data_IF_045098705520
#
_entry.id   IF_045098705520
#
_cell.length_a   1.000
_cell.length_b   1.000
_cell.length_c   1.000
_cell.angle_alpha   90.00
_cell.angle_beta   90.00
_cell.angle_gamma   90.00
#
_symmetry.space_group_name_H-M   'P 1'
#
loop_
_entity.id
_entity.type
_entity.pdbx_description
1 polymer ?
#
# COMPACT_ATOMS: atom_id res chain seq x y z
N UNK A 1 -8.34 15.47 2.75
CA UNK A 1 -7.01 16.00 1.88
C UNK A 1 -7.19 16.37 0.27
N UNK A 2 -7.21 17.44 -0.37
CA UNK A 2 -7.94 17.45 -1.39
C UNK A 2 -6.84 17.96 -2.30
N UNK A 3 -5.28 18.34 -1.64
CA UNK A 3 -4.36 18.59 -2.49
C UNK A 3 -3.51 17.67 -3.48
N UNK A 4 -3.99 16.64 -3.45
CA UNK A 4 -3.29 15.41 -4.10
C UNK A 4 -3.34 16.02 -5.55
N UNK A 5 -2.19 15.79 -6.44
CA UNK A 5 -2.49 16.95 -7.71
C UNK A 5 -3.43 15.77 -8.66
N UNK A 6 -3.31 14.53 -8.39
CA UNK A 6 -4.03 13.69 -9.27
C UNK A 6 -5.70 14.31 -9.21
N UNK A 7 -6.17 15.24 -7.86
CA UNK A 7 -7.53 15.43 -7.17
C UNK A 7 -7.74 16.60 -8.23
N UNK A 8 -7.11 17.23 -8.82
CA UNK A 8 -6.51 18.32 -9.00
C UNK A 8 -7.66 18.55 -10.62
N UNK A 9 -8.01 20.04 -11.20
CA UNK A 9 -8.84 20.88 -10.39
C UNK A 9 -10.11 19.94 -9.92
N UNK A 10 -9.90 20.48 -8.40
CA UNK A 10 -11.54 20.18 -7.57
C UNK A 10 -12.54 21.00 -7.81
N UNK A 11 -13.39 20.56 -8.67
CA UNK A 11 -14.56 21.28 -8.38
C UNK A 11 -15.81 20.54 -7.97
N UNK A 12 -15.59 19.78 -8.00
CA UNK A 12 -16.59 18.49 -7.18
C UNK A 12 -15.47 17.68 -6.33
N UNK A 13 -15.75 17.64 -4.62
CA UNK A 13 -14.83 16.84 -3.99
C UNK A 13 -15.52 15.22 -3.77
N UNK A 14 -16.76 15.28 -4.03
CA UNK A 14 -16.88 13.94 -4.12
C UNK A 14 -17.08 13.02 -5.17
N UNK A 15 -17.64 13.82 -6.11
CA UNK A 15 -17.02 13.75 -7.43
C UNK A 15 -15.47 12.68 -7.61
N UNK A 16 -14.71 13.73 -7.38
CA UNK A 16 -13.51 13.84 -7.06
C UNK A 16 -13.04 12.27 -6.00
N UNK A 17 -13.70 11.94 -5.33
CA UNK A 17 -13.25 11.17 -4.30
C UNK A 17 -13.45 9.40 -4.90
N UNK A 18 -14.92 9.66 -6.13
CA UNK A 18 -15.51 8.56 -6.08
C UNK A 18 -14.69 8.25 -7.46
N UNK A 19 -14.09 8.74 -8.41
CA UNK A 19 -13.62 8.67 -9.85
C UNK A 19 -12.49 9.12 -9.83
N UNK A 20 -11.74 9.61 -8.81
CA UNK A 20 -10.19 10.29 -9.21
C UNK A 20 -9.59 10.05 -7.90
N UNK A 21 -9.83 9.87 -6.69
CA UNK A 21 -9.28 9.16 -5.40
C UNK A 21 -8.52 7.90 -5.84
N UNK A 22 -7.34 7.06 -6.16
CA UNK A 22 -6.71 5.85 -6.21
C UNK A 22 -6.63 5.93 -4.36
N UNK A 23 -5.67 4.76 -4.16
CA UNK A 23 -4.90 4.38 -2.81
C UNK A 23 -4.10 5.91 -2.30
N UNK A 24 -3.28 6.48 -3.29
CA UNK A 24 -2.59 7.52 -2.89
C UNK A 24 -3.03 8.51 -2.55
N UNK A 25 -4.85 8.98 -2.50
CA UNK A 25 -5.00 9.88 -1.81
C UNK A 25 -5.41 9.45 -0.15
N UNK A 26 -5.22 8.40 -0.16
CA UNK A 26 -5.39 8.14 1.28
C UNK A 26 -4.35 9.00 2.60
N UNK A 27 -4.65 9.77 3.54
CA UNK A 27 -3.97 10.55 4.14
C UNK A 27 -3.55 9.64 5.89
N UNK A 28 -4.93 9.53 6.25
CA UNK A 28 -4.93 8.76 7.73
C UNK A 28 -5.93 8.16 7.65
N UNK A 29 -6.14 6.94 8.10
CA UNK A 29 -7.13 6.01 8.56
C UNK A 29 -7.18 5.49 9.89
N UNK A 30 -8.63 5.64 9.88
CA UNK A 30 -9.13 5.12 11.72
C UNK A 30 -9.88 3.84 11.73
N UNK A 31 -9.69 3.00 12.50
CA UNK A 31 -10.36 1.81 13.14
C UNK A 31 -10.32 1.32 14.32
N UNK A 32 -11.66 1.37 14.99
CA UNK A 32 -12.34 1.33 15.95
C UNK A 32 -11.60 2.43 17.15
N UNK A 33 -11.50 4.21 16.26
CA UNK A 33 -11.10 4.94 16.89
C UNK A 33 -9.43 4.92 17.24
N UNK A 34 -8.56 4.04 16.87
CA UNK A 34 -7.02 3.66 16.33
C UNK A 34 -6.94 4.26 14.85
N UNK A 35 -5.81 5.17 15.65
CA UNK A 35 -5.00 5.68 13.86
C UNK A 35 -4.10 4.09 13.44
N UNK A 36 -4.59 3.85 12.20
CA UNK A 36 -3.63 2.84 11.38
C UNK A 36 -3.27 3.01 10.18
N UNK A 37 -3.15 3.87 9.76
CA UNK A 37 -2.43 4.99 8.79
C UNK A 37 -2.51 6.43 9.08
N UNK A 38 -0.89 6.82 9.19
CA UNK A 38 -0.99 8.32 9.24
C UNK A 38 0.21 8.55 8.31
N UNK A 39 -0.30 10.29 7.89
CA UNK A 39 0.38 10.85 6.99
C UNK A 39 0.88 9.94 4.98
N UNK A 40 -0.32 8.60 4.98
CA UNK A 40 -0.23 8.33 4.09
C UNK A 40 0.42 6.39 3.99
N UNK A 41 1.03 6.17 5.23
CA UNK A 41 1.69 5.17 5.90
C UNK A 41 1.21 4.19 7.10
N UNK A 42 1.08 2.94 6.65
CA UNK A 42 0.54 2.02 7.85
C UNK A 42 1.47 2.43 8.94
N UNK A 43 1.22 2.86 10.16
CA UNK A 43 1.25 2.53 11.50
C UNK A 43 1.89 1.40 12.23
N UNK A 44 1.36 0.58 11.94
CA UNK A 44 0.80 -0.48 12.79
C UNK A 44 1.59 -2.03 12.04
N UNK A 45 2.36 -1.59 11.31
CA UNK A 45 2.75 -2.75 9.93
C UNK A 45 4.07 -1.99 9.64
N UNK A 46 4.52 -3.13 10.28
CA UNK A 46 6.48 -3.18 9.79
C UNK A 46 6.43 -3.40 8.36
N UNK A 47 6.26 -2.67 7.35
CA UNK A 47 6.31 -3.17 6.04
C UNK A 47 7.41 -3.24 5.64
N UNK A 48 8.38 -2.65 6.01
CA UNK A 48 10.41 -3.13 5.36
C UNK A 48 10.62 -4.64 5.92
N UNK A 49 10.11 -4.43 7.39
CA UNK A 49 10.57 -6.02 7.34
C UNK A 49 9.73 -7.18 7.25
N UNK A 50 8.93 -6.91 6.53
CA UNK A 50 7.83 -8.08 5.79
C UNK A 50 8.40 -8.02 4.50
N UNK A 51 8.77 -6.73 3.92
CA UNK A 51 8.95 -7.29 2.13
C UNK A 51 10.56 -8.00 2.62
N UNK A 52 11.49 -7.43 3.68
CA UNK A 52 12.72 -7.75 3.73
C UNK A 52 12.87 -9.47 3.62
N UNK A 53 11.53 -10.18 4.57
CA UNK A 53 10.91 -11.82 5.07
C UNK A 53 10.28 -12.14 3.42
N UNK A 54 9.59 -11.40 2.71
CA UNK A 54 8.83 -11.53 1.59
C UNK A 54 10.45 -12.21 0.67
N UNK A 55 11.31 -11.37 0.23
CA UNK A 55 12.59 -10.88 -0.61
C UNK A 55 12.95 -12.94 -0.65
N UNK A 56 14.07 -12.84 0.94
CA UNK A 56 14.58 -13.67 1.41
C UNK A 56 13.86 -14.72 1.16
N UNK A 57 12.21 -15.13 1.27
CA UNK A 57 12.10 -16.66 1.15
C UNK A 57 11.63 -16.59 -0.32
N UNK A 58 11.72 -16.12 -1.11
CA UNK A 58 11.75 -16.06 -2.40
C UNK A 58 12.52 -16.03 -3.45
N UNK A 59 14.25 -15.79 -2.59
CA UNK A 59 15.75 -16.46 -3.31
C UNK A 59 15.91 -17.60 -2.34
N UNK A 60 15.17 -17.66 -1.39
CA UNK A 60 15.36 -19.19 -0.54
C UNK A 60 14.27 -20.31 -1.70
N UNK A 61 13.62 -19.47 -2.33
CA UNK A 61 12.47 -20.47 -3.44
C UNK A 61 13.13 -20.99 -4.67
N UNK A 62 13.75 -19.69 -5.31
CA UNK A 62 14.30 -19.65 -6.50
C UNK A 62 15.48 -20.90 -6.50
N UNK A 63 16.70 -20.53 -5.51
CA UNK A 63 17.63 -21.35 -5.19
C UNK A 63 17.51 -22.70 -5.66
N UNK A 64 16.25 -23.32 -4.93
CA UNK A 64 15.87 -24.66 -5.38
C UNK A 64 14.98 -24.87 -6.45
N UNK A 65 14.40 -23.82 -7.09
CA UNK A 65 13.95 -24.30 -7.90
C UNK A 65 14.24 -25.39 -8.77
N UNK A 66 15.35 -25.49 -9.48
CA UNK A 66 15.61 -26.40 -10.35
C UNK A 66 16.03 -27.71 -9.91
N UNK A 67 15.72 -28.23 -8.53
CA UNK A 67 15.73 -29.17 -8.21
C UNK A 67 14.05 -30.11 -7.93
N UNK A 68 13.48 -28.68 -8.46
CA UNK A 68 11.77 -29.50 -7.97
C UNK A 68 11.27 -29.55 -9.56
N UNK A 69 12.04 -28.84 -10.61
CA UNK A 69 11.55 -28.70 -11.81
C UNK A 69 11.80 -30.21 -12.64
N UNK A 70 10.33 -31.07 -12.52
CA UNK A 70 10.02 -32.59 -12.72
C UNK A 70 9.69 -32.09 -14.69
N UNK A 71 10.89 -31.72 -15.67
CA UNK A 71 10.40 -32.11 -17.09
C UNK A 71 10.75 -33.92 -17.18
#
# INVERSE_FOLDING_TARGET
DLAHPAMQPVRDPLRSLIYTASERAVRDVYVDGLRVVADGHPVQIDVQGATDALQRYQDEGLAGASERDWA
#
